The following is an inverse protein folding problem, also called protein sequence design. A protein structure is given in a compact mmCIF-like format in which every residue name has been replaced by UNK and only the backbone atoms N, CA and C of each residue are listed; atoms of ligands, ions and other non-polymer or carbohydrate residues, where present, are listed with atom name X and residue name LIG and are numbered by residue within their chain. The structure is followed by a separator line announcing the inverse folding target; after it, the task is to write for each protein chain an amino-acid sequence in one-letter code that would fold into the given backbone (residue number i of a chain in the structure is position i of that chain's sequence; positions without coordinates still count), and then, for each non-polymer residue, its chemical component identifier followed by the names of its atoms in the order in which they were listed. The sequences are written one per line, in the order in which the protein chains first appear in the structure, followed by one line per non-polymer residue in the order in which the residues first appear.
data_IF_183091032353
#
_entry.id   IF_183091032353
#
_cell.length_a   1.000
_cell.length_b   1.000
_cell.length_c   1.000
_cell.angle_alpha   90.00
_cell.angle_beta   90.00
_cell.angle_gamma   90.00
#
_symmetry.space_group_name_H-M   'P 1'
#
loop_
_entity.id
_entity.type
_entity.pdbx_description
1 polymer ?
#
# COMPACT_ATOMS: atom_id res chain seq x y z
N UNK A 1 -2.98 4.28 -33.26
CA UNK A 1 -1.77 4.88 -33.30
C UNK A 1 -1.25 4.31 -31.86
N UNK A 2 0.10 4.65 -31.13
CA UNK A 2 -0.03 4.24 -29.84
C UNK A 2 -0.14 4.90 -29.15
N UNK A 3 -1.46 4.90 -28.47
CA UNK A 3 -2.06 5.80 -27.19
C UNK A 3 -0.69 6.23 -26.43
N UNK A 4 -0.45 6.96 -26.54
CA UNK A 4 0.13 7.96 -25.37
C UNK A 4 -0.37 7.26 -23.90
N UNK A 5 0.47 6.32 -23.04
CA UNK A 5 0.28 5.72 -22.09
C UNK A 5 -0.01 6.54 -21.08
N UNK A 6 -0.95 7.50 -20.62
CA UNK A 6 -1.43 7.83 -19.80
C UNK A 6 -0.50 7.28 -18.51
N UNK A 7 0.17 8.36 -17.45
CA UNK A 7 0.80 8.05 -16.66
C UNK A 7 -0.14 7.56 -15.87
N UNK A 8 0.22 5.91 -15.45
CA UNK A 8 -0.43 5.28 -14.45
C UNK A 8 -0.56 5.92 -12.84
N UNK A 9 -1.75 5.95 -12.24
CA UNK A 9 -1.72 6.86 -10.87
C UNK A 9 -1.74 5.75 -9.59
N UNK A 10 -0.84 6.26 -8.89
CA UNK A 10 -0.96 5.29 -7.75
C UNK A 10 -1.89 4.73 -7.11
N UNK A 11 -3.07 5.19 -7.19
CA UNK A 11 -4.26 4.26 -7.36
C UNK A 11 -4.89 3.17 -8.19
N UNK A 12 -4.57 3.12 -9.52
CA UNK A 12 -4.55 2.18 -10.38
C UNK A 12 -4.05 1.02 -10.40
N UNK A 13 -1.85 1.47 -9.74
CA UNK A 13 -1.10 0.87 -9.62
C UNK A 13 -1.48 -0.28 -8.22
N UNK A 14 -1.95 0.37 -7.22
CA UNK A 14 -2.44 -0.67 -6.25
C UNK A 14 -3.53 -1.61 -6.19
N UNK A 15 -4.39 -0.73 -7.12
CA UNK A 15 -5.66 -1.42 -7.20
C UNK A 15 -5.73 -2.66 -8.40
N UNK A 16 -5.09 -2.61 -9.24
CA UNK A 16 -4.10 -3.62 -9.95
C UNK A 16 -3.48 -4.56 -9.31
N UNK A 17 -2.48 -4.36 -8.60
CA UNK A 17 -1.42 -4.94 -7.42
C UNK A 17 -2.35 -5.81 -6.32
N UNK A 18 -2.87 -5.22 -5.71
CA UNK A 18 -3.79 -6.14 -4.98
C UNK A 18 -5.36 -6.42 -5.07
N UNK A 19 -5.73 -6.73 -6.63
CA UNK A 19 -6.91 -7.14 -7.17
C UNK A 19 -7.23 -8.18 -6.29
N UNK A 20 -8.63 -8.50 -5.52
CA UNK A 20 -8.77 -10.05 -5.04
C UNK A 20 -8.56 -10.72 -6.07
N UNK A 21 -8.85 -10.76 -7.38
CA UNK A 21 -9.24 -11.96 -8.28
C UNK A 21 -7.90 -11.97 -9.33
N UNK A 22 -6.67 -11.08 -8.56
CA UNK A 22 -5.45 -11.68 -9.13
C UNK A 22 -5.13 -13.26 -8.50
N UNK A 23 -4.28 -14.33 -9.68
CA UNK A 23 -4.19 -15.57 -9.37
C UNK A 23 -3.08 -16.12 -8.36
N UNK A 24 -2.12 -15.12 -8.70
CA UNK A 24 -0.78 -15.33 -8.03
C UNK A 24 -0.63 -13.35 -7.86
N UNK A 25 0.91 -13.46 -7.67
CA UNK A 25 1.38 -12.02 -7.35
C UNK A 25 1.41 -10.92 -7.98
N UNK A 26 0.88 -9.77 -8.46
CA UNK A 26 1.26 -9.22 -9.86
C UNK A 26 2.21 -8.16 -9.31
N UNK A 27 3.88 -8.95 -9.82
CA UNK A 27 4.65 -7.97 -9.60
C UNK A 27 4.63 -6.98 -10.70
N UNK A 28 4.56 -7.30 -12.12
CA UNK A 28 4.54 -5.76 -12.70
C UNK A 28 3.45 -4.48 -12.07
N UNK A 29 2.41 -5.07 -11.55
CA UNK A 29 1.76 -4.31 -10.51
C UNK A 29 2.58 -3.62 -9.69
N UNK A 30 3.22 -4.51 -9.05
CA UNK A 30 3.56 -3.96 -7.62
C UNK A 30 4.83 -3.70 -8.03
N UNK A 31 5.69 -3.50 -9.01
CA UNK A 31 6.97 -2.92 -9.26
C UNK A 31 6.06 -1.04 -9.94
N UNK A 32 5.49 -1.40 -10.50
CA UNK A 32 4.70 -0.36 -11.43
C UNK A 32 4.11 1.10 -10.17
N UNK A 33 3.95 0.60 -8.97
CA UNK A 33 3.19 1.39 -7.82
C UNK A 33 4.69 1.53 -7.10
N UNK A 34 6.09 1.14 -6.78
CA UNK A 34 7.36 1.13 -6.07
C UNK A 34 7.70 2.37 -7.10
N UNK A 35 7.92 1.85 -8.45
CA UNK A 35 7.74 3.47 -9.60
C UNK A 35 7.44 4.78 -9.54
N UNK A 36 6.11 4.87 -9.40
CA UNK A 36 5.08 5.90 -9.44
C UNK A 36 5.01 6.38 -7.63
N UNK A 37 5.45 5.60 -7.09
CA UNK A 37 5.68 6.48 -4.93
C UNK A 37 6.93 7.22 -5.43
N UNK A 38 7.78 6.93 -5.90
CA UNK A 38 9.05 7.37 -6.01
C UNK A 38 8.94 8.57 -7.50
N UNK A 39 8.28 8.80 -7.87
CA UNK A 39 8.19 9.65 -9.12
C UNK A 39 7.63 11.31 -8.29
N UNK A 40 6.28 10.69 -7.56
CA UNK A 40 5.84 11.44 -7.32
C UNK A 40 6.18 12.26 -5.92
N UNK A 41 5.65 13.85 -5.45
CA UNK A 41 6.58 14.47 -4.42
C UNK A 41 5.15 14.33 -3.33
N UNK A 42 4.19 13.82 -3.57
CA UNK A 42 2.95 13.30 -2.37
C UNK A 42 3.14 11.71 -2.86
N UNK A 43 3.97 11.00 -3.63
CA UNK A 43 3.68 9.63 -3.56
C UNK A 43 3.79 9.27 -2.29
N UNK A 44 4.83 9.62 -1.36
CA UNK A 44 5.06 8.48 -0.19
C UNK A 44 3.62 8.71 0.75
N UNK A 45 3.08 10.10 1.17
CA UNK A 45 1.94 10.29 2.43
C UNK A 45 0.65 9.36 1.58
N UNK A 46 0.51 9.36 0.02
CA UNK A 46 -0.38 9.07 -0.70
C UNK A 46 -0.32 7.43 -0.15
N UNK A 47 0.85 6.73 -0.81
CA UNK A 47 0.92 5.58 -0.62
C UNK A 47 0.74 5.17 0.15
N UNK A 48 1.27 5.33 1.64
CA UNK A 48 0.91 4.74 3.10
C UNK A 48 -0.44 4.80 3.35
N UNK A 49 -1.65 5.56 2.67
CA UNK A 49 -2.40 5.53 3.28
C UNK A 49 -3.74 4.83 2.05
N UNK A 50 -3.68 4.41 0.51
CA UNK A 50 -3.47 3.77 0.23
C UNK A 50 -3.34 1.84 0.88
N UNK A 51 -2.19 1.70 0.90
CA UNK A 51 -1.77 0.50 1.63
C UNK A 51 -2.75 0.27 3.04
N UNK A 52 -2.55 0.93 3.81
CA UNK A 52 -3.07 1.10 5.17
C UNK A 52 -4.45 0.66 4.46
N UNK A 53 -5.25 1.43 3.63
CA UNK A 53 -6.80 0.68 3.42
C UNK A 53 -6.77 -0.43 2.88
N UNK A 54 -5.71 -0.90 1.92
CA UNK A 54 -5.73 -2.18 1.39
C UNK A 54 -5.64 -3.24 2.25
N UNK A 55 -4.39 -2.84 3.24
CA UNK A 55 -4.21 -4.18 4.52
C UNK A 55 -5.40 -4.34 5.09
N UNK A 56 -5.83 -3.52 5.36
CA UNK A 56 -7.37 -3.69 6.11
C UNK A 56 -8.24 -4.07 5.97
N UNK A 57 -8.05 -4.69 4.21
CA UNK A 57 -9.06 -5.33 3.56
C UNK A 57 -9.88 -6.61 4.33
N UNK A 58 -11.20 -7.15 3.88
CA UNK A 58 -11.78 -7.61 4.97
C UNK A 58 -11.28 -9.31 4.07
N UNK A 59 -11.25 -9.01 2.45
CA UNK A 59 -10.51 -10.19 1.78
C UNK A 59 -9.00 -10.76 2.20
N UNK A 60 -8.97 -11.26 2.69
CA UNK A 60 -7.50 -12.24 2.98
C UNK A 60 -6.30 -11.64 1.81
N UNK A 61 -7.09 -12.36 0.79
CA UNK A 61 -5.87 -11.74 -0.31
C UNK A 61 -5.30 -10.55 -1.06
N UNK A 62 -6.30 -9.86 -0.58
CA UNK A 62 -6.23 -8.33 -1.15
C UNK A 62 -5.05 -7.94 0.26
N UNK A 63 -5.18 -8.07 1.25
CA UNK A 63 -4.75 -7.95 2.13
C UNK A 63 -3.15 -8.47 1.95
N UNK A 64 -3.09 -9.34 1.74
CA UNK A 64 -1.89 -10.38 1.70
C UNK A 64 -0.73 -10.02 0.84
N UNK A 65 -1.79 -9.45 -0.65
CA UNK A 65 -1.06 -8.90 -1.54
C UNK A 65 -0.37 -7.19 -1.13
N UNK A 66 -1.11 -6.62 -0.44
CA UNK A 66 -0.87 -5.76 -0.26
C UNK A 66 0.15 -5.38 0.91
N UNK A 67 0.45 -6.35 1.80
CA UNK A 67 1.22 -6.71 2.65
C UNK A 67 2.59 -6.98 1.79
N UNK A 68 2.42 -7.20 0.67
CA UNK A 68 3.82 -7.68 -0.47
C UNK A 68 4.23 -6.31 -1.00
N UNK A 69 3.34 -5.78 -1.61
CA UNK A 69 3.67 -4.18 -1.98
C UNK A 69 4.29 -3.35 -0.58
N UNK A 70 3.98 -3.49 0.12
CA UNK A 70 4.39 -2.70 1.13
C UNK A 70 5.74 -3.10 1.71
N UNK A 71 5.97 -4.58 1.40
CA UNK A 71 7.65 -5.07 1.47
C UNK A 71 8.08 -4.35 0.51
N UNK A 72 7.91 -4.91 -0.98
CA UNK A 72 8.67 -4.43 -1.67
C UNK A 72 9.03 -2.97 -1.87
N UNK A 73 8.36 -1.90 -1.12
CA UNK A 73 8.04 -0.80 -1.22
C UNK A 73 9.36 -0.24 -0.19
N UNK A 74 9.44 -1.16 0.68
CA UNK A 74 10.22 -1.13 1.66
C UNK A 74 12.07 -1.45 1.60
N UNK A 75 11.92 -2.30 0.76
CA UNK A 75 13.41 -2.65 0.03
C UNK A 75 13.69 -1.90 -1.41
N UNK A 76 12.74 -1.29 -1.61
CA UNK A 76 13.10 -0.75 -3.18
C UNK A 76 13.00 0.50 -3.46
N UNK A 77 11.86 1.56 -2.48
CA UNK A 77 11.83 2.91 -1.96
C UNK A 77 13.05 3.13 -0.98
N UNK A 78 12.94 5.37 -1.19
CA UNK A 78 14.27 5.79 -0.74
C UNK A 78 13.32 6.10 1.07
N UNK A 79 14.05 6.94 1.49
CA UNK A 79 13.96 7.23 2.96
C UNK A 79 12.78 8.24 3.08
N UNK A 80 11.90 8.78 2.18
CA UNK A 80 11.03 9.47 2.19
C UNK A 80 9.76 8.56 2.30
N UNK A 81 9.65 7.55 1.83
CA UNK A 81 9.10 6.35 1.84
C UNK A 81 9.08 5.90 3.48
N UNK A 82 10.07 5.34 3.79
CA UNK A 82 10.28 4.77 5.18
C UNK A 82 10.01 5.70 6.51
N UNK A 83 10.12 6.96 6.23
CA UNK A 83 9.61 8.20 7.25
C UNK A 83 8.19 8.08 6.86
N UNK A 84 7.93 8.14 6.03
CA UNK A 84 5.99 8.21 6.48
C UNK A 84 5.45 6.57 6.60
N UNK A 85 6.59 5.69 6.52
CA UNK A 85 5.71 4.23 7.32
C UNK A 85 5.85 4.37 8.38
N UNK A 86 7.21 5.18 9.55
CA UNK A 86 7.84 5.06 10.66
C UNK A 86 6.32 5.99 11.45
N UNK A 87 5.87 6.55 10.71
CA UNK A 87 4.70 7.21 11.54
C UNK A 87 3.80 6.64 12.11
N UNK A 88 2.99 6.84 13.01
CA UNK A 88 2.47 6.84 13.99
C UNK A 88 0.91 6.29 13.71
N UNK A 89 1.12 7.72 12.78
CA UNK A 89 -0.50 7.83 11.65
C UNK A 89 -0.46 6.39 10.47
N UNK A 90 0.44 5.67 9.96
CA UNK A 90 0.73 4.07 9.28
C UNK A 90 0.77 3.35 10.36
N UNK A 91 1.39 3.47 10.76
CA UNK A 91 1.64 2.07 12.53
C UNK A 91 0.41 1.95 12.80
N UNK A 92 -0.16 2.91 13.49
CA UNK A 92 -1.43 2.78 14.11
C UNK A 92 -2.83 1.99 13.53
N UNK A 93 -2.32 1.83 12.05
CA UNK A 93 -3.46 1.39 10.91
C UNK A 93 -3.00 -0.31 11.50
N UNK A 94 -1.97 -0.56 10.99
CA UNK A 94 -1.53 -1.54 11.34
C UNK A 94 -1.45 -2.19 12.42
N UNK A 95 -1.35 -1.64 13.86
CA UNK A 95 -2.08 -2.52 14.99
C UNK A 95 -3.74 -2.58 14.71
N UNK A 96 -4.42 -2.05 14.48
CA UNK A 96 -6.17 -2.04 14.16
C UNK A 96 -5.63 -3.17 13.56
N UNK A 97 -4.73 -3.69 12.92
CA UNK A 97 -5.01 -5.23 12.16
C UNK A 97 -4.93 -6.55 13.02
N UNK A 98 -3.93 -6.16 14.03
CA UNK A 98 -3.80 -7.19 14.52
C UNK A 98 -4.18 -7.06 16.48
N UNK A 99 -4.45 -6.03 16.81
CA UNK A 99 -4.95 -6.19 17.81
C UNK A 99 -6.78 -6.47 17.99
N UNK A 100 -6.58 -7.13 19.05
CA UNK A 100 -8.16 -7.60 19.03
C UNK A 100 -9.28 -6.99 19.93
N UNK A 101 -8.52 -5.68 20.67
CA UNK A 101 -9.10 -4.64 20.95
C UNK A 101 -9.91 -3.60 20.42
N UNK A 102 -9.32 -3.51 19.19
CA UNK A 102 -10.13 -2.46 18.10
C UNK A 102 -11.79 -2.53 17.61
N UNK A 103 -12.08 -4.02 17.96
CA UNK A 103 -13.65 -4.07 17.95
C UNK A 103 -14.40 -3.69 19.14
N UNK A 104 -13.37 -3.68 20.12
CA UNK A 104 -14.38 -3.35 21.73
C UNK A 104 -13.11 -2.85 22.22
N UNK A 105 -13.16 -1.55 21.82
CA UNK A 105 -12.99 0.05 23.17
C UNK A 105 -11.76 -0.21 23.49
N UNK A 106 -11.45 1.36 23.69
CA UNK A 106 -9.49 1.80 24.05
C UNK A 106 -8.50 0.87 23.45
N UNK A 107 -7.98 2.23 23.10
CA UNK A 107 -6.20 2.80 23.19
C UNK A 107 -6.43 4.15 23.35
N UNK A 108 -6.68 4.54 24.30
CA UNK A 108 -6.36 6.09 24.48
C UNK A 108 -4.70 6.36 24.56
N UNK A 109 -4.11 6.39 23.06
CA UNK A 109 -3.18 7.54 22.84
C UNK A 109 -3.19 8.60 21.67
#
# INVERSE_FOLDING_TARGET
GPSAMEPETLEACINKATNPLNKDLDWDGINAFCEQLNKELEGPPLATRLLAHKIQSPQEWEAIQALTVLESCMKSCGKRFHDEVGKFRFLNELIKVVSPKVGLLLVPW
#
